data_IF_807922521862
#
_entry.id   IF_807922521862
#
_cell.length_a   1.000
_cell.length_b   1.000
_cell.length_c   1.000
_cell.angle_alpha   90.00
_cell.angle_beta   90.00
_cell.angle_gamma   90.00
#
_symmetry.space_group_name_H-M   'P 1'
#
loop_
_entity.id
_entity.type
_entity.pdbx_description
1 polymer ?
#
# COMPACT_ATOMS: atom_id res chain seq x y z
N UNK A 1 15.33 1.39 -33.07
CA UNK A 1 14.89 1.81 -31.84
C UNK A 1 13.35 0.97 -31.70
N UNK A 2 13.23 0.22 -31.18
CA UNK A 2 11.81 -0.79 -31.08
C UNK A 2 10.92 0.80 -29.97
N UNK A 3 9.63 0.03 -30.87
CA UNK A 3 8.69 1.03 -29.98
C UNK A 3 7.86 -0.07 -29.34
N UNK A 4 7.90 -1.12 -29.13
CA UNK A 4 7.00 -2.00 -28.57
C UNK A 4 7.08 -1.96 -27.12
N UNK A 5 8.31 -1.96 -26.53
CA UNK A 5 8.86 -1.55 -25.41
C UNK A 5 7.85 -0.53 -24.37
N UNK A 6 8.76 0.31 -24.96
CA UNK A 6 7.70 1.74 -24.89
C UNK A 6 6.47 2.12 -24.94
N UNK A 7 5.77 1.14 -25.52
CA UNK A 7 4.01 1.34 -25.47
C UNK A 7 3.43 0.37 -24.39
N UNK A 8 4.38 -0.87 -24.06
CA UNK A 8 4.32 -1.98 -22.87
C UNK A 8 4.19 -1.13 -21.99
N UNK A 9 5.56 0.33 -21.35
CA UNK A 9 5.54 0.69 -20.28
C UNK A 9 4.22 0.77 -19.99
N UNK A 10 3.75 2.37 -21.12
CA UNK A 10 3.13 3.41 -20.97
C UNK A 10 1.82 2.71 -20.78
N UNK A 11 1.32 1.41 -20.99
CA UNK A 11 0.26 0.92 -20.91
C UNK A 11 0.21 0.02 -19.29
N UNK A 12 1.35 -0.29 -19.03
CA UNK A 12 1.03 -0.93 -17.20
C UNK A 12 0.97 0.34 -16.69
N UNK A 13 1.81 1.47 -17.10
CA UNK A 13 1.91 2.31 -15.91
C UNK A 13 -0.03 3.25 -15.91
N UNK A 14 -0.70 3.10 -16.72
CA UNK A 14 -2.10 3.60 -16.88
C UNK A 14 -2.24 2.16 -15.93
N UNK A 15 -2.71 1.13 -16.40
CA UNK A 15 -2.85 0.01 -15.54
C UNK A 15 -2.94 0.49 -13.72
N UNK A 16 -2.02 0.69 -13.65
CA UNK A 16 -1.38 0.99 -12.29
C UNK A 16 -1.58 2.04 -11.63
N UNK A 17 -2.21 3.05 -12.13
CA UNK A 17 -2.87 4.49 -11.85
C UNK A 17 -4.47 4.25 -11.97
N UNK A 18 -4.89 3.24 -12.40
CA UNK A 18 -6.07 2.87 -12.58
C UNK A 18 -6.60 2.02 -11.17
N UNK A 19 -5.61 0.86 -11.00
CA UNK A 19 -5.68 0.11 -10.10
C UNK A 19 -5.78 1.28 -8.82
N UNK A 20 -4.91 1.96 -8.51
CA UNK A 20 -4.76 3.28 -7.59
C UNK A 20 -6.21 3.48 -6.81
N UNK A 21 -6.63 4.27 -8.31
CA UNK A 21 -7.94 5.09 -8.49
C UNK A 21 -8.51 4.22 -7.96
N UNK A 22 -8.70 2.87 -8.20
CA UNK A 22 -10.13 1.99 -7.93
C UNK A 22 -9.64 1.79 -6.15
N UNK A 23 -9.04 1.61 -6.15
CA UNK A 23 -8.11 0.93 -4.70
C UNK A 23 -8.59 1.90 -3.67
N UNK A 24 -8.21 3.13 -3.76
CA UNK A 24 -8.54 4.46 -3.05
C UNK A 24 -9.91 4.80 -2.88
N UNK A 25 -10.85 4.45 -4.04
CA UNK A 25 -12.18 5.00 -4.21
C UNK A 25 -13.12 3.92 -3.52
N UNK A 26 -12.67 2.83 -3.10
CA UNK A 26 -14.02 1.20 -3.14
C UNK A 26 -13.36 0.91 -1.99
N UNK A 27 -12.04 0.63 -1.40
CA UNK A 27 -11.86 0.07 -0.49
C UNK A 27 -11.17 1.19 0.64
N UNK A 28 -10.70 2.17 0.49
CA UNK A 28 -10.39 3.34 0.88
C UNK A 28 -8.83 3.05 1.33
N UNK A 29 -8.21 4.27 1.61
CA UNK A 29 -6.84 4.03 2.36
C UNK A 29 -6.84 3.56 3.36
N UNK A 30 -6.03 2.33 3.93
CA UNK A 30 -5.37 1.30 5.39
C UNK A 30 -5.29 2.43 6.30
N UNK A 31 -5.84 2.24 7.57
CA UNK A 31 -5.44 2.95 8.46
C UNK A 31 -4.39 2.72 9.57
N UNK A 32 -3.79 3.63 10.09
CA UNK A 32 -2.37 3.54 10.78
C UNK A 32 -3.18 2.35 11.93
N UNK A 33 -2.26 1.04 12.73
CA UNK A 33 -2.79 0.55 13.56
C UNK A 33 -2.83 1.22 15.18
N UNK A 34 -1.67 2.25 14.84
CA UNK A 34 -1.67 2.55 16.09
C UNK A 34 -2.65 4.00 16.82
N UNK A 35 -2.97 4.92 15.36
CA UNK A 35 -3.24 6.06 15.68
C UNK A 35 -4.34 6.52 14.60
N UNK A 36 -4.69 5.29 13.67
CA UNK A 36 -6.04 5.48 12.89
C UNK A 36 -6.05 6.87 11.93
N UNK A 37 -4.96 7.23 11.76
CA UNK A 37 -4.62 7.85 10.30
C UNK A 37 -4.35 7.01 9.23
N UNK A 38 -4.43 8.09 8.43
CA UNK A 38 -3.72 7.87 6.90
C UNK A 38 -2.50 6.92 6.62
N UNK A 39 -2.57 5.55 6.68
CA UNK A 39 -1.36 5.00 6.51
C UNK A 39 -0.17 4.96 5.07
N UNK A 40 0.87 4.97 5.55
CA UNK A 40 1.72 5.07 4.07
C UNK A 40 2.50 3.55 3.71
N UNK A 41 2.41 3.21 4.58
CA UNK A 41 3.25 1.64 4.51
C UNK A 41 3.28 1.05 5.36
N UNK A 42 3.57 -0.45 4.92
CA UNK A 42 2.75 -1.57 5.73
C UNK A 42 4.34 -2.07 6.36
N UNK A 43 4.30 -2.15 7.74
CA UNK A 43 5.24 -2.89 8.78
C UNK A 43 5.28 -4.30 8.18
N UNK A 44 6.42 -4.71 7.45
CA UNK A 44 6.34 -6.62 7.49
C UNK A 44 6.41 -7.41 8.09
N UNK A 45 6.95 -6.77 9.57
CA UNK A 45 7.24 -7.67 10.48
C UNK A 45 5.96 -7.82 11.23
N UNK A 46 4.97 -6.40 11.59
CA UNK A 46 4.25 -7.31 12.37
C UNK A 46 2.65 -7.31 11.26
N UNK A 47 3.10 -7.29 10.14
CA UNK A 47 2.03 -7.25 8.90
C UNK A 47 0.76 -6.14 9.36
N UNK A 48 1.36 -4.74 9.76
CA UNK A 48 0.19 -3.73 10.26
C UNK A 48 0.47 -2.44 9.42
N UNK A 49 -0.61 -1.72 9.16
CA UNK A 49 -0.25 -1.01 8.38
C UNK A 49 0.45 0.58 9.63
N UNK A 50 0.85 1.32 9.05
CA UNK A 50 1.94 2.55 9.57
C UNK A 50 1.35 3.51 8.50
N UNK A 51 1.64 5.14 9.86
CA UNK A 51 1.50 6.37 8.95
C UNK A 51 3.24 6.78 9.20
N UNK A 52 3.32 7.83 8.70
CA UNK A 52 4.62 8.41 8.47
C UNK A 52 5.27 8.51 10.07
N UNK A 53 4.80 9.03 11.18
CA UNK A 53 5.28 8.64 12.29
C UNK A 53 5.37 7.53 13.57
N UNK A 54 4.85 6.54 12.75
CA UNK A 54 5.09 5.38 13.30
C UNK A 54 6.05 4.18 12.66
N UNK A 55 7.30 4.87 12.64
CA UNK A 55 8.24 3.50 11.53
C UNK A 55 8.60 2.22 12.69
N UNK A 56 8.39 1.22 12.10
CA UNK A 56 8.97 0.19 13.02
C UNK A 56 10.36 0.31 13.66
N UNK A 57 10.41 -0.74 14.67
CA UNK A 57 11.91 -0.13 15.54
C UNK A 57 12.85 -0.71 14.88
N UNK A 58 12.43 -2.03 13.44
CA UNK A 58 14.01 -2.50 12.41
C UNK A 58 14.02 -1.64 11.43
N UNK A 59 12.60 -0.33 11.42
CA UNK A 59 13.60 0.62 10.53
C UNK A 59 12.52 0.40 9.04
N UNK A 60 13.47 1.11 8.19
CA UNK A 60 12.83 1.83 6.79
C UNK A 60 13.29 0.25 6.12
N UNK A 61 14.32 -0.55 6.82
CA UNK A 61 14.22 -2.03 6.29
C UNK A 61 13.02 -2.84 6.03
N UNK A 62 11.96 -2.84 7.33
CA UNK A 62 11.08 -3.75 7.47
C UNK A 62 9.94 -3.42 7.07
N UNK A 63 9.70 -1.57 6.21
CA UNK A 63 8.54 -1.18 5.26
C UNK A 63 8.45 -1.61 4.08
N UNK A 64 7.07 -1.78 3.86
CA UNK A 64 6.92 -2.01 2.02
C UNK A 64 5.91 -0.84 2.01
N UNK A 65 6.00 -0.25 0.53
CA UNK A 65 4.94 0.31 0.03
C UNK A 65 3.27 -0.37 0.13
N UNK A 66 2.09 0.75 0.52
CA UNK A 66 0.99 0.16 0.49
C UNK A 66 1.04 -0.32 -0.97
N UNK A 67 0.18 -1.33 -1.16
CA UNK A 67 -0.14 -1.85 -2.65
C UNK A 67 -1.90 -1.59 -2.37
N UNK A 68 -2.51 -1.51 -3.72
CA UNK A 68 -3.80 -1.34 -4.33
C UNK A 68 -5.00 -2.84 -3.25
N UNK A 69 -3.83 -4.02 -3.08
CA UNK A 69 -4.44 -4.85 -2.71
C UNK A 69 -4.52 -4.07 -0.88
N UNK A 70 -3.97 -3.67 -0.59
CA UNK A 70 -4.16 -3.74 0.92
C UNK A 70 -5.15 -2.47 0.84
N UNK A 71 -5.67 -2.02 0.18
CA UNK A 71 -6.97 -0.91 0.64
C UNK A 71 -8.07 -1.94 0.79
N UNK A 72 -8.05 -3.08 0.11
CA UNK A 72 -9.55 -4.61 0.39
C UNK A 72 -8.88 -5.12 1.72
N UNK A 73 -7.71 -4.82 2.31
CA UNK A 73 -7.82 -5.88 3.86
C UNK A 73 -8.32 -5.70 4.19
N UNK A 74 -9.12 -6.06 5.48
CA UNK A 74 -9.10 -5.92 6.98
C UNK A 74 -8.51 -6.20 7.79
N UNK A 75 -7.70 -5.13 8.27
CA UNK A 75 -6.38 -4.74 8.87
C UNK A 75 -7.29 -4.61 10.42
N UNK A 76 -8.43 -4.48 10.97
CA UNK A 76 -8.90 -5.17 12.19
C UNK A 76 -9.12 -6.48 12.81
N UNK A 77 -9.09 -7.29 11.95
CA UNK A 77 -9.64 -8.70 11.88
C UNK A 77 -7.63 -9.36 11.87
N UNK A 78 -6.99 -8.55 11.13
CA UNK A 78 -5.66 -9.51 11.74
C UNK A 78 -4.83 -8.67 12.51
N UNK A 79 -5.57 -7.85 13.69
CA UNK A 79 -4.55 -7.42 14.31
C UNK A 79 -5.51 -8.07 15.58
N UNK A 80 -6.23 -8.78 16.06
CA UNK A 80 -7.08 -9.30 17.03
C UNK A 80 -6.75 -10.84 17.01
N UNK A 81 -5.25 -11.47 16.82
CA UNK A 81 -5.02 -12.56 17.01
C UNK A 81 -3.81 -12.95 17.99
#
# INVERSE_FOLDING_TARGET
MSVLPRLRARVRDRFDEWRWWYALRVGGAPECAVCGNEAAWIAETENEPRCFQHIPAEGEAAIRDVQPEDCFTDWDEASSE
#
